data_IF_876215723994
#
_entry.id   IF_876215723994
#
_cell.length_a   1.000
_cell.length_b   1.000
_cell.length_c   1.000
_cell.angle_alpha   90.00
_cell.angle_beta   90.00
_cell.angle_gamma   90.00
#
_symmetry.space_group_name_H-M   'P 1'
#
loop_
_entity.id
_entity.type
_entity.pdbx_description
1 polymer ?
#
# COMPACT_ATOMS: atom_id res chain seq x y z
N UNK A 1 5.62 -9.72 -30.13
CA UNK A 1 5.52 -10.56 -28.45
C UNK A 1 5.97 -9.69 -27.35
N UNK A 2 5.27 -9.57 -26.25
CA UNK A 2 5.71 -9.07 -25.49
C UNK A 2 6.36 -9.93 -24.46
N UNK A 3 7.93 -9.95 -24.44
CA UNK A 3 8.08 -10.86 -23.42
C UNK A 3 8.32 -10.35 -21.73
N UNK A 4 7.21 -11.02 -21.24
CA UNK A 4 7.12 -11.02 -19.59
C UNK A 4 8.49 -10.86 -19.43
N UNK A 5 8.95 -9.48 -18.63
CA UNK A 5 10.18 -9.30 -18.35
C UNK A 5 9.72 -10.52 -16.92
N UNK A 6 10.78 -11.26 -16.47
CA UNK A 6 11.29 -12.29 -15.11
C UNK A 6 11.03 -11.25 -14.32
N UNK A 7 10.10 -11.36 -13.50
CA UNK A 7 10.58 -10.79 -12.32
C UNK A 7 11.25 -10.81 -11.43
N UNK A 8 12.42 -10.10 -10.92
CA UNK A 8 13.50 -10.33 -10.13
C UNK A 8 13.06 -11.14 -9.23
N UNK A 9 14.23 -11.98 -8.19
CA UNK A 9 13.62 -12.78 -7.34
C UNK A 9 12.86 -12.11 -6.47
N UNK A 10 12.18 -12.18 -5.66
CA UNK A 10 11.59 -11.62 -4.40
C UNK A 10 12.35 -11.88 -3.40
N UNK A 11 12.52 -10.31 -2.85
CA UNK A 11 13.01 -9.90 -2.16
C UNK A 11 12.78 -10.85 -0.94
N UNK A 12 13.98 -11.92 -0.41
CA UNK A 12 13.39 -13.13 0.80
C UNK A 12 12.93 -12.20 2.04
N UNK A 13 13.10 -11.19 2.26
CA UNK A 13 12.45 -10.62 3.45
C UNK A 13 10.99 -10.27 3.29
N UNK A 14 10.70 -9.73 2.32
CA UNK A 14 9.13 -9.50 1.53
C UNK A 14 8.57 -11.09 1.41
N UNK A 15 9.33 -11.88 0.97
CA UNK A 15 8.79 -13.29 0.61
C UNK A 15 8.35 -13.76 2.43
N UNK A 16 9.38 -13.11 3.49
CA UNK A 16 8.14 -13.86 4.79
C UNK A 16 7.83 -12.68 5.53
N UNK A 17 7.91 -11.47 4.95
CA UNK A 17 6.84 -10.59 5.73
C UNK A 17 5.64 -10.61 4.64
N UNK A 18 5.27 -11.19 3.32
CA UNK A 18 3.78 -12.19 3.15
C UNK A 18 3.85 -13.51 4.20
N UNK A 19 4.21 -13.90 4.61
CA UNK A 19 4.05 -15.47 5.02
C UNK A 19 3.18 -14.72 6.13
N UNK A 20 4.15 -14.18 7.05
CA UNK A 20 3.97 -13.02 8.05
C UNK A 20 2.21 -12.66 8.41
N UNK A 21 2.00 -11.99 7.13
CA UNK A 21 0.67 -11.47 6.97
C UNK A 21 -0.23 -12.28 6.49
N UNK A 22 -0.11 -13.77 5.74
CA UNK A 22 -1.17 -14.42 5.66
C UNK A 22 -1.37 -15.27 6.50
N UNK A 23 -0.13 -15.51 7.91
CA UNK A 23 -0.54 -16.40 9.18
C UNK A 23 -1.08 -15.23 10.01
N UNK A 24 -1.51 -13.87 10.06
CA UNK A 24 -1.88 -13.02 10.82
C UNK A 24 -1.03 -12.30 12.26
N UNK A 25 0.31 -12.90 12.02
CA UNK A 25 1.44 -11.97 12.43
C UNK A 25 2.30 -10.37 12.08
N UNK A 26 0.84 -9.83 12.11
CA UNK A 26 1.09 -8.56 11.19
C UNK A 26 2.43 -7.52 12.47
N UNK A 27 2.34 -7.85 12.91
CA UNK A 27 3.36 -7.14 13.92
C UNK A 27 4.74 -7.46 13.38
N UNK A 28 4.94 -8.88 13.28
CA UNK A 28 6.03 -9.68 13.09
C UNK A 28 6.65 -9.08 10.95
N UNK A 29 5.34 -9.06 10.54
CA UNK A 29 5.21 -8.51 8.88
C UNK A 29 5.93 -7.22 8.86
N UNK A 30 5.30 -6.70 9.64
CA UNK A 30 5.58 -4.69 9.74
C UNK A 30 7.25 -4.62 9.95
N UNK A 31 7.86 -5.80 10.81
CA UNK A 31 9.16 -5.18 11.37
C UNK A 31 9.49 -6.02 9.62
N UNK A 32 9.60 -6.86 9.50
CA UNK A 32 10.41 -7.50 8.59
C UNK A 32 10.43 -6.13 7.33
N UNK A 33 9.28 -5.62 7.33
CA UNK A 33 9.07 -4.98 5.85
C UNK A 33 9.94 -3.33 6.22
N UNK A 34 9.87 -3.03 7.52
CA UNK A 34 10.78 -2.32 8.01
C UNK A 34 12.32 -2.32 7.69
N UNK A 35 12.76 -3.90 7.61
CA UNK A 35 14.29 -4.10 7.27
C UNK A 35 14.57 -3.98 5.79
N UNK A 36 13.17 -4.04 5.10
CA UNK A 36 12.99 -4.05 3.69
C UNK A 36 13.44 -2.86 3.30
N UNK A 37 12.79 -1.63 4.09
CA UNK A 37 12.70 -0.16 3.69
C UNK A 37 14.09 0.10 3.75
N UNK A 38 15.15 -0.16 4.85
CA UNK A 38 17.07 0.04 5.44
C UNK A 38 17.06 -0.52 4.20
N UNK A 39 17.03 -1.10 3.39
CA UNK A 39 17.87 -1.72 2.37
C UNK A 39 17.58 -0.57 0.90
N UNK A 40 16.05 -0.34 0.26
CA UNK A 40 15.46 -0.49 -0.39
C UNK A 40 14.03 0.68 -0.17
N UNK A 41 14.54 1.82 -0.14
CA UNK A 41 13.29 3.18 0.38
C UNK A 41 12.39 3.45 -0.76
N UNK A 42 12.64 2.98 -1.51
CA UNK A 42 11.64 3.52 -2.79
C UNK A 42 11.36 2.35 -3.31
N UNK A 43 11.33 0.79 -2.75
CA UNK A 43 10.38 -0.27 -3.55
C UNK A 43 9.28 -0.26 -2.88
N UNK A 44 8.48 -0.28 -3.89
CA UNK A 44 6.79 -0.30 -4.28
C UNK A 44 6.52 -1.39 -3.63
N UNK A 45 6.78 -2.79 -3.84
CA UNK A 45 6.34 -3.93 -2.86
C UNK A 45 5.97 -3.50 -1.44
N UNK A 46 7.32 -3.29 -0.86
CA UNK A 46 7.11 -2.66 0.51
C UNK A 46 6.28 -2.31 1.08
N UNK A 47 5.98 -1.08 0.32
CA UNK A 47 4.68 -0.20 0.99
C UNK A 47 3.13 -0.77 0.36
N UNK A 48 2.96 -1.95 -0.47
CA UNK A 48 2.19 -2.31 -0.71
C UNK A 48 1.59 -3.58 -0.31
N UNK A 49 2.89 -3.98 0.70
CA UNK A 49 2.62 -5.20 1.99
C UNK A 49 2.74 -4.72 3.27
N UNK A 50 2.73 -3.58 3.41
CA UNK A 50 2.42 -2.44 4.50
C UNK A 50 0.91 -2.56 4.38
N UNK A 51 0.34 -2.13 3.16
CA UNK A 51 -1.09 -1.97 2.78
C UNK A 51 -1.86 -3.29 3.34
N UNK A 52 -1.05 -4.09 2.61
CA UNK A 52 -2.26 -5.52 3.28
C UNK A 52 -1.92 -5.72 4.36
N UNK A 53 -1.03 -5.68 5.01
CA UNK A 53 -0.94 -6.02 6.78
C UNK A 53 -1.74 -5.34 7.14
N UNK A 54 -1.69 -3.86 6.89
CA UNK A 54 -3.01 -3.08 7.91
C UNK A 54 -4.24 -3.49 7.40
N UNK A 55 -4.75 -3.74 6.20
CA UNK A 55 -6.21 -4.12 5.65
C UNK A 55 -6.39 -5.58 6.05
N UNK A 56 -5.71 -6.33 6.15
CA UNK A 56 -5.79 -7.93 7.50
C UNK A 56 -6.15 -7.49 8.50
N UNK A 57 -5.54 -6.73 9.09
CA UNK A 57 -5.91 -5.93 10.51
C UNK A 57 -7.15 -5.26 10.38
N UNK A 58 -7.47 -4.50 9.14
CA UNK A 58 -8.65 -4.22 9.51
C UNK A 58 -8.71 -2.62 9.66
N UNK A 59 -7.38 -2.27 9.24
CA UNK A 59 -7.19 -1.08 9.15
C UNK A 59 -6.73 -0.24 8.06
N UNK A 60 -8.25 -0.13 7.50
CA UNK A 60 -8.44 0.61 5.77
C UNK A 60 -7.92 1.70 6.02
N UNK A 61 -8.00 2.51 6.99
CA UNK A 61 -7.33 4.50 6.72
C UNK A 61 -5.97 4.13 6.74
N UNK A 62 -4.90 3.08 7.40
CA UNK A 62 -3.72 3.16 7.39
C UNK A 62 -3.35 2.48 5.84
N UNK A 63 -4.13 1.31 5.74
CA UNK A 63 -4.11 -0.07 4.11
C UNK A 63 -3.56 0.95 3.08
N UNK A 64 -4.78 2.03 3.47
CA UNK A 64 -5.06 2.96 1.85
C UNK A 64 -3.79 3.99 1.92
N UNK A 65 -3.22 4.65 2.68
CA UNK A 65 -2.33 5.46 2.92
C UNK A 65 -1.12 5.24 2.44
N UNK A 66 -0.98 3.20 2.79
CA UNK A 66 0.98 2.78 2.54
C UNK A 66 0.26 2.48 0.92
N UNK A 67 -0.86 2.03 0.48
CA UNK A 67 -0.87 1.52 -0.86
C UNK A 67 -0.38 3.07 -1.71
N UNK A 68 -1.21 4.35 -1.45
CA UNK A 68 -0.94 5.27 -1.80
C UNK A 68 0.68 6.07 -2.27
N UNK A 69 1.62 5.49 -0.75
CA UNK A 69 2.97 5.72 -0.67
C UNK A 69 3.48 4.48 -1.97
N UNK A 70 2.75 3.48 -2.14
CA UNK A 70 3.39 2.09 -2.66
C UNK A 70 3.25 2.79 -4.30
N UNK A 71 1.75 3.32 -5.03
CA UNK A 71 1.69 4.21 -5.87
C UNK A 71 2.69 5.27 -6.41
N UNK A 72 2.72 6.00 -5.25
CA UNK A 72 3.85 7.13 -5.86
C UNK A 72 5.23 6.83 -5.94
N UNK A 73 5.83 5.21 -5.46
CA UNK A 73 6.86 5.03 -5.68
C UNK A 73 7.00 4.36 -7.23
N UNK A 74 6.23 3.64 -7.68
CA UNK A 74 6.20 3.13 -8.74
C UNK A 74 4.52 3.40 -9.14
N UNK A 75 4.02 4.57 -10.00
CA UNK A 75 3.04 4.40 -10.85
C UNK A 75 2.49 3.27 -12.06
N UNK A 76 3.77 2.58 -12.13
CA UNK A 76 3.39 1.46 -12.94
C UNK A 76 3.16 -0.32 -12.63
N UNK A 77 3.46 0.05 -11.32
CA UNK A 77 3.27 -1.02 -10.03
C UNK A 77 1.55 -1.22 -9.70
N UNK A 78 0.99 -1.85 -11.02
CA UNK A 78 -0.65 -1.92 -11.25
C UNK A 78 -1.77 -2.53 -10.08
N UNK A 79 -0.24 -3.27 -9.07
CA UNK A 79 -1.34 -3.85 -7.58
C UNK A 79 -1.44 -3.20 -6.42
N UNK A 80 -0.57 -1.47 -6.52
CA UNK A 80 -0.99 -0.68 -5.55
C UNK A 80 -2.25 0.37 -5.81
N UNK A 81 -2.62 0.30 -6.87
CA UNK A 81 -3.76 0.91 -7.89
C UNK A 81 -4.67 0.37 -7.77
N UNK A 82 -4.64 -0.91 -7.67
CA UNK A 82 -5.82 -1.94 -7.69
C UNK A 82 -6.41 -1.57 -6.16
N UNK A 83 -5.39 -2.29 -5.41
CA UNK A 83 -5.57 -2.30 -4.08
C UNK A 83 -6.29 -0.94 -3.11
N UNK A 84 -5.60 0.73 -3.57
CA UNK A 84 -6.00 1.55 -3.47
C UNK A 84 -7.49 1.84 -3.68
N UNK A 85 -7.80 1.66 -5.09
CA UNK A 85 -9.29 1.81 -5.85
C UNK A 85 -10.11 0.97 -4.71
N UNK A 86 -9.70 -0.36 -4.72
CA UNK A 86 -10.86 -1.13 -3.56
C UNK A 86 -10.62 -0.68 -2.03
N UNK A 87 -9.72 0.05 -1.66
CA UNK A 87 -10.28 0.05 0.09
C UNK A 87 -10.46 1.57 -0.17
N UNK A 88 -10.43 2.52 -1.21
CA UNK A 88 -11.00 3.68 -1.18
C UNK A 88 -12.50 3.81 -2.15
N UNK A 89 -12.92 2.92 -2.51
CA UNK A 89 -13.96 2.91 -3.11
C UNK A 89 -15.20 2.86 -2.34
N UNK A 90 -14.94 2.34 -0.88
CA UNK A 90 -16.41 2.43 0.29
C UNK A 90 -16.11 3.89 0.45
N UNK A 91 -15.38 4.89 0.34
CA UNK A 91 -15.05 6.25 0.72
C UNK A 91 -15.24 6.88 -0.49
N UNK A 92 -16.28 6.52 -1.19
CA UNK A 92 -16.89 7.77 -2.16
C UNK A 92 -17.71 8.26 -1.25
N UNK A 93 -17.70 9.56 -1.43
CA UNK A 93 -18.19 10.91 -0.18
C UNK A 93 -18.69 11.56 -1.42
N UNK A 94 -19.76 12.17 -1.06
CA UNK A 94 -20.55 12.54 -2.53
C UNK A 94 -19.38 14.16 -2.54
N UNK A 95 -19.52 14.78 -3.98
CA UNK A 95 -18.56 16.03 -4.28
C UNK A 95 -19.15 17.42 -3.11
N UNK A 96 -19.94 17.21 -2.57
CA UNK A 96 -20.74 18.02 -1.23
C UNK A 96 -20.30 17.93 -0.28
N UNK A 97 -19.36 16.73 0.59
CA UNK A 97 -18.70 16.08 1.53
C UNK A 97 -17.69 16.59 1.40
N UNK A 98 -17.19 17.39 0.19
CA UNK A 98 -15.30 17.73 0.19
C UNK A 98 -15.14 19.02 1.00
N UNK A 99 -14.10 18.21 2.14
CA UNK A 99 -13.59 19.14 2.80
C UNK A 99 -12.24 19.78 2.17
N UNK A 100 -12.44 21.45 2.20
CA UNK A 100 -11.72 21.82 1.38
C UNK A 100 -10.42 22.37 2.60
N UNK A 101 -10.40 22.09 3.49
CA UNK A 101 -9.52 22.40 4.54
C UNK A 101 -9.05 24.09 4.89
N UNK A 102 -9.82 24.64 4.40
CA UNK A 102 -9.61 26.08 3.84
C UNK A 102 -11.02 27.04 4.25
N UNK A 103 -11.05 27.58 5.19
CA UNK A 103 -12.05 28.98 5.17
C UNK A 103 -12.75 29.38 3.83
N UNK A 104 -13.16 29.14 3.07
CA UNK A 104 -14.18 30.00 2.08
C UNK A 104 -15.03 30.98 2.23
N UNK A 105 -14.22 32.49 3.19
CA UNK A 105 -15.42 33.21 3.25
C UNK A 105 -15.37 34.00 1.75
N UNK A 106 -16.94 34.21 1.70
CA UNK A 106 -17.45 34.44 0.85
C UNK A 106 -18.23 34.11 0.22
N UNK A 107 -19.89 33.26 0.15
CA UNK A 107 -20.83 32.91 -0.20
C UNK A 107 -22.02 33.80 0.74
#
# INVERSE_FOLDING_TARGET
>A
MLTKKAQPPVDPVLGLAAQAIETGEYSRARQLLKESMANDMENPETYNLLGISYEKEGNLLKASRFYRVAYYMDQTFQAAADNLERVCQFWRKDSKDIQWGLSIDGR
#
